data_IF_364130305422
#
_entry.id   IF_364130305422
#
_cell.length_a   1.000
_cell.length_b   1.000
_cell.length_c   1.000
_cell.angle_alpha   90.00
_cell.angle_beta   90.00
_cell.angle_gamma   90.00
#
_symmetry.space_group_name_H-M   'P 1'
#
loop_
_entity.id
_entity.type
_entity.pdbx_description
1 polymer ?
#
# COMPACT_ATOMS: atom_id res chain seq x y z
N UNK A 1 -0.65 -23.93 0.11
CA UNK A 1 -1.75 -23.38 1.20
C UNK A 1 -1.27 -23.77 2.83
N UNK A 2 -0.83 -22.53 3.19
CA UNK A 2 -0.24 -22.54 4.56
C UNK A 2 -1.06 -22.29 5.66
N UNK A 3 -1.43 -23.46 6.65
CA UNK A 3 -1.86 -22.56 7.73
C UNK A 3 -1.06 -22.31 8.90
N UNK A 4 -1.43 -21.72 9.48
CA UNK A 4 -0.37 -21.27 10.59
C UNK A 4 0.36 -22.44 11.75
N UNK A 5 -0.87 -23.55 11.79
CA UNK A 5 -0.93 -24.67 12.50
C UNK A 5 -1.57 -24.53 13.79
N UNK A 6 -2.20 -22.92 13.70
CA UNK A 6 -2.75 -22.92 14.85
C UNK A 6 -4.21 -23.15 14.37
N UNK A 7 -5.21 -23.02 15.89
CA UNK A 7 -6.49 -23.06 15.70
C UNK A 7 -6.93 -21.76 16.72
N UNK A 8 -8.38 -20.63 15.83
CA UNK A 8 -8.12 -20.15 17.15
C UNK A 8 -9.58 -20.85 17.84
N UNK A 9 -10.20 -19.53 18.61
CA UNK A 9 -11.04 -19.85 20.13
C UNK A 9 -12.64 -20.46 19.04
N UNK A 10 -12.77 -20.69 17.95
CA UNK A 10 -13.87 -21.27 17.24
C UNK A 10 -13.60 -22.70 16.64
N UNK A 11 -12.14 -22.96 16.69
CA UNK A 11 -11.91 -24.42 16.38
C UNK A 11 -11.57 -24.24 14.52
N UNK A 12 -11.41 -22.59 13.85
CA UNK A 12 -10.66 -22.89 12.65
C UNK A 12 -9.44 -23.10 12.32
N UNK A 13 -9.28 -23.43 11.37
CA UNK A 13 -7.37 -22.69 11.48
C UNK A 13 -7.10 -21.65 10.91
N UNK A 14 -6.36 -21.48 11.65
CA UNK A 14 -5.24 -19.39 11.54
C UNK A 14 -5.34 -19.77 10.17
N UNK A 15 -5.26 -19.03 9.18
CA UNK A 15 -4.58 -19.07 7.98
C UNK A 15 -4.04 -17.65 7.39
N UNK A 16 -2.91 -17.92 6.86
CA UNK A 16 -1.69 -16.96 6.03
C UNK A 16 -2.39 -15.87 5.65
N UNK A 17 -2.18 -14.98 6.02
CA UNK A 17 -3.17 -13.48 5.27
C UNK A 17 -1.72 -13.33 4.75
N UNK A 18 -2.16 -14.17 3.31
CA UNK A 18 -1.07 -13.57 1.86
C UNK A 18 -1.77 -12.31 1.51
N UNK A 19 -2.94 -12.09 1.48
CA UNK A 19 -3.40 -10.69 1.03
C UNK A 19 -2.79 -9.69 1.40
N UNK A 20 -2.17 -9.52 2.56
CA UNK A 20 -1.47 -8.65 3.29
C UNK A 20 0.11 -8.38 2.38
N UNK A 21 0.21 -9.64 1.81
CA UNK A 21 1.79 -9.39 1.02
C UNK A 21 1.60 -9.62 -0.45
N UNK A 22 0.39 -9.12 -0.96
CA UNK A 22 0.16 -9.78 -2.53
C UNK A 22 0.62 -8.32 -3.28
N UNK A 23 1.80 -8.14 -3.87
CA UNK A 23 2.38 -7.19 -4.61
C UNK A 23 1.83 -7.19 -6.17
N UNK A 24 1.39 -8.17 -6.34
CA UNK A 24 1.16 -8.28 -8.10
C UNK A 24 0.23 -6.86 -8.49
N UNK A 25 0.33 -7.13 -10.13
CA UNK A 25 -0.50 -5.94 -10.66
C UNK A 25 -1.61 -6.23 -10.97
N UNK A 26 -2.40 -7.17 -10.79
CA UNK A 26 -3.23 -8.09 -11.31
C UNK A 26 -4.83 -7.19 -9.90
N UNK A 27 -5.85 -7.14 -10.47
CA UNK A 27 -7.22 -7.46 -9.46
C UNK A 27 -7.32 -8.69 -9.15
N UNK A 28 -7.10 -9.30 -7.62
CA UNK A 28 -7.91 -10.76 -7.27
C UNK A 28 -8.56 -10.99 -6.37
N UNK A 29 -9.90 -11.24 -7.02
CA UNK A 29 -11.01 -11.07 -6.38
C UNK A 29 -11.69 -12.56 -5.82
N UNK A 30 -12.05 -12.72 -4.65
CA UNK A 30 -12.00 -14.05 -4.33
C UNK A 30 -12.60 -14.28 -3.54
N UNK A 31 -13.38 -16.05 -2.61
CA UNK A 31 -14.01 -16.16 -1.78
C UNK A 31 -13.95 -16.83 -0.87
N UNK A 32 -14.04 -17.28 0.06
CA UNK A 32 -13.54 -18.96 0.72
C UNK A 32 -13.98 -18.71 2.48
N UNK A 33 -13.58 -17.44 2.55
CA UNK A 33 -13.72 -17.24 4.64
C UNK A 33 -14.74 -16.08 4.71
N UNK A 34 -16.20 -16.37 4.81
CA UNK A 34 -16.62 -15.58 4.78
C UNK A 34 -16.52 -14.36 5.89
N UNK A 35 -16.78 -13.10 5.32
CA UNK A 35 -16.71 -11.68 5.99
C UNK A 35 -18.11 -11.02 5.79
N UNK A 36 -18.08 -10.01 6.43
CA UNK A 36 -19.00 -9.12 7.26
C UNK A 36 -19.45 -8.40 5.51
N UNK A 37 -18.21 -7.82 5.68
CA UNK A 37 -18.32 -6.90 4.25
C UNK A 37 -16.82 -6.63 3.45
N UNK A 38 -17.55 -6.30 1.72
CA UNK A 38 -15.38 -6.87 1.20
C UNK A 38 -15.19 -5.39 1.45
N UNK A 39 -13.70 -5.82 1.15
CA UNK A 39 -12.68 -4.96 1.70
C UNK A 39 -12.03 -4.58 0.65
N UNK A 40 -10.93 -3.83 0.37
CA UNK A 40 -10.10 -3.92 -0.54
C UNK A 40 -8.77 -3.73 0.36
N UNK A 41 -7.98 -4.84 0.39
CA UNK A 41 -6.66 -5.19 0.79
C UNK A 41 -5.49 -5.30 -0.46
N UNK A 42 -4.76 -4.19 0.10
CA UNK A 42 -3.67 -4.05 -1.42
C UNK A 42 -4.67 -3.89 -3.26
N UNK A 43 -4.39 -5.13 -4.03
CA UNK A 43 -5.39 -4.95 -5.15
C UNK A 43 -5.65 -6.92 -5.30
N UNK A 44 -6.34 -6.71 -3.65
CA UNK A 44 -7.15 -8.12 -3.87
C UNK A 44 -8.24 -7.78 -2.54
N UNK A 45 -9.82 -8.44 -3.03
CA UNK A 45 -10.67 -8.23 -2.60
C UNK A 45 -11.62 -9.67 -2.30
N UNK A 46 -12.15 -9.45 -0.72
CA UNK A 46 -12.60 -11.17 -0.96
C UNK A 46 -14.59 -10.84 -0.84
N UNK A 47 -14.78 -11.55 -1.55
CA UNK A 47 -16.19 -11.44 -2.00
C UNK A 47 -17.23 -12.22 -0.91
N UNK A 48 -16.84 -12.98 -0.13
CA UNK A 48 -17.52 -14.00 0.72
C UNK A 48 -18.50 -13.39 1.43
N UNK A 49 -19.15 -13.18 1.35
CA UNK A 49 -20.34 -12.50 2.29
C UNK A 49 -20.79 -13.45 2.94
N UNK A 50 -21.32 -14.67 3.09
CA UNK A 50 -21.60 -15.52 3.62
C UNK A 50 -23.04 -15.87 3.28
N UNK A 51 -23.42 -15.70 2.40
CA UNK A 51 -25.12 -15.55 1.52
C UNK A 51 -25.29 -16.58 2.20
N UNK A 52 -25.09 -18.00 2.34
CA UNK A 52 -25.67 -19.37 2.85
C UNK A 52 -25.63 -19.33 4.14
N UNK A 53 -25.16 -18.32 5.12
CA UNK A 53 -25.14 -18.24 6.30
C UNK A 53 -26.06 -16.87 7.03
N UNK A 54 -27.37 -16.78 5.79
CA UNK A 54 -28.22 -15.91 6.19
C UNK A 54 -27.21 -14.22 5.94
N UNK A 55 -26.00 -14.29 5.27
CA UNK A 55 -25.78 -12.98 4.97
C UNK A 55 -26.18 -12.41 3.95
N UNK A 56 -24.94 -12.30 2.91
CA UNK A 56 -25.57 -11.78 1.30
C UNK A 56 -24.39 -12.38 -0.10
N UNK A 57 -25.15 -12.11 -0.69
CA UNK A 57 -24.39 -12.23 -1.95
C UNK A 57 -23.80 -11.14 -2.66
N UNK A 58 -22.63 -10.93 -2.75
CA UNK A 58 -22.15 -10.05 -3.18
C UNK A 58 -21.38 -10.18 -4.59
N UNK A 59 -21.41 -9.61 -5.48
CA UNK A 59 -20.84 -9.18 -6.91
C UNK A 59 -19.82 -8.10 -7.27
N UNK A 60 -18.74 -8.35 -7.50
CA UNK A 60 -18.24 -6.91 -7.71
C UNK A 60 -18.04 -6.73 -9.44
N UNK A 61 -18.59 -5.19 -9.93
CA UNK A 61 -18.57 -4.89 -10.80
C UNK A 61 -17.36 -4.13 -11.24
N UNK A 62 -16.65 -4.72 -12.47
CA UNK A 62 -15.52 -4.22 -13.24
C UNK A 62 -15.91 -3.71 -14.62
N UNK A 63 -15.01 -2.65 -14.76
CA UNK A 63 -14.03 -1.83 -13.71
C UNK A 63 -14.36 -0.74 -13.03
N UNK A 64 -15.41 -0.83 -13.01
CA UNK A 64 -16.35 0.89 -11.99
C UNK A 64 -15.72 0.20 -10.40
N UNK A 65 -15.48 -0.94 -9.99
CA UNK A 65 -14.84 -1.25 -8.77
C UNK A 65 -15.72 -1.00 -7.95
N UNK A 66 -17.28 -1.38 -7.91
CA UNK A 66 -18.33 -1.11 -7.03
C UNK A 66 -19.00 -2.57 -6.76
N UNK A 67 -19.25 -3.00 -5.54
CA UNK A 67 -19.96 -3.74 -4.76
C UNK A 67 -21.88 -3.82 -5.30
N UNK A 68 -22.02 -4.99 -5.45
CA UNK A 68 -23.71 -5.09 -5.82
C UNK A 68 -23.89 -6.31 -4.57
N UNK A 69 -24.53 -5.86 -4.26
CA UNK A 69 -25.01 -7.08 -2.82
C UNK A 69 -26.78 -7.51 -2.58
N UNK A 70 -27.16 -8.48 -2.92
CA UNK A 70 -28.18 -8.96 -2.36
C UNK A 70 -28.64 -9.85 -1.06
N UNK A 71 -29.11 -9.27 -0.13
CA UNK A 71 -29.58 -10.37 1.41
C UNK A 71 -29.98 -11.78 1.01
N UNK A 72 -29.37 -12.92 1.49
CA UNK A 72 -29.50 -13.77 2.37
C UNK A 72 -31.33 -13.72 2.40
N UNK A 73 -32.08 -15.30 1.45
CA UNK A 73 -33.17 -15.11 2.15
C UNK A 73 -33.63 -15.63 3.21
N UNK A 74 -32.93 -16.12 3.71
CA UNK A 74 -33.46 -17.04 5.44
C UNK A 74 -31.90 -17.40 5.31
N UNK A 75 -31.43 -18.37 6.85
CA UNK A 75 -30.44 -19.14 7.03
C UNK A 75 -30.20 -20.30 6.62
N UNK A 76 -29.60 -20.79 5.41
CA UNK A 76 -29.77 -22.20 5.20
C UNK A 76 -28.83 -23.16 5.80
N UNK A 77 -27.59 -22.44 6.56
CA UNK A 77 -26.68 -23.18 7.22
C UNK A 77 -26.32 -22.07 8.15
N UNK A 78 -26.08 -22.81 9.74
CA UNK A 78 -25.52 -22.04 11.09
C UNK A 78 -23.59 -21.84 11.23
N UNK A 79 -23.33 -20.70 10.99
CA UNK A 79 -22.41 -20.57 11.16
C UNK A 79 -21.83 -20.07 12.56
N UNK A 80 -20.68 -21.09 12.99
CA UNK A 80 -20.43 -21.05 14.15
C UNK A 80 -19.41 -19.66 14.87
N UNK A 81 -19.23 -18.84 13.70
CA UNK A 81 -18.54 -17.05 14.59
C UNK A 81 -19.50 -16.47 14.31
N UNK A 82 -19.78 -15.41 14.78
CA UNK A 82 -20.20 -14.25 14.88
C UNK A 82 -19.88 -13.82 13.83
N UNK A 83 -20.31 -13.35 12.51
CA UNK A 83 -20.80 -12.54 11.28
C UNK A 83 -20.76 -11.23 11.19
N UNK A 84 -21.51 -10.71 12.13
CA UNK A 84 -22.12 -9.32 12.36
C UNK A 84 -21.41 -9.08 13.59
N UNK A 85 -20.62 -7.80 13.60
CA UNK A 85 -20.76 -7.01 14.99
C UNK A 85 -21.55 -5.69 14.60
N UNK A 86 -22.02 -5.16 15.20
CA UNK A 86 -22.57 -4.07 15.78
C UNK A 86 -22.22 -2.70 15.19
N UNK A 87 -22.71 -1.81 14.08
CA UNK A 87 -22.10 -1.20 13.75
C UNK A 87 -21.19 -0.05 14.38
N UNK A 88 -20.93 0.12 15.19
CA UNK A 88 -20.54 0.81 16.38
C UNK A 88 -19.46 1.82 16.72
N UNK A 89 -18.16 1.04 15.97
CA UNK A 89 -16.79 0.94 15.62
C UNK A 89 -16.71 1.42 14.64
N UNK A 90 -15.74 3.18 14.58
CA UNK A 90 -15.41 3.61 13.49
C UNK A 90 -14.15 2.82 13.37
N UNK A 91 -13.85 1.58 12.78
CA UNK A 91 -12.83 0.45 12.74
C UNK A 91 -12.04 0.99 11.51
N UNK A 92 -10.87 1.47 11.25
CA UNK A 92 -10.06 1.57 10.20
C UNK A 92 -10.15 0.44 9.09
N UNK A 93 -10.31 0.71 8.11
CA UNK A 93 -10.20 -0.15 6.75
C UNK A 93 -9.23 -1.39 6.87
N UNK A 94 -9.16 -2.47 6.12
CA UNK A 94 -7.71 -3.21 6.03
C UNK A 94 -6.63 -2.49 6.06
N UNK A 95 -6.74 -1.55 4.88
CA UNK A 95 -5.68 -1.08 4.13
C UNK A 95 -4.86 -0.65 5.34
N UNK A 96 -6.34 0.29 6.06
CA UNK A 96 -5.23 1.26 7.04
C UNK A 96 -4.69 1.02 8.08
N UNK A 97 -4.93 -0.11 8.21
CA UNK A 97 -4.58 -1.18 9.03
C UNK A 97 -3.06 -2.23 8.77
N UNK A 98 -3.07 -2.16 7.86
CA UNK A 98 -1.85 -2.99 6.64
C UNK A 98 -1.29 -1.81 6.80
N UNK A 99 -1.32 -0.34 6.80
CA UNK A 99 -0.38 0.94 6.50
C UNK A 99 0.49 1.33 7.39
N UNK A 100 -0.40 1.01 8.91
CA UNK A 100 0.38 1.23 9.96
C UNK A 100 1.54 0.24 10.58
N UNK A 101 1.48 -1.06 9.89
CA UNK A 101 2.48 -1.64 9.98
C UNK A 101 3.68 -1.20 9.02
N UNK A 102 4.87 -0.53 9.82
CA UNK A 102 5.98 -0.86 8.44
C UNK A 102 6.61 -2.57 8.54
N UNK A 103 6.93 -3.10 7.74
CA UNK A 103 7.49 -3.98 7.02
C UNK A 103 8.96 -3.85 6.90
N UNK A 104 9.59 -4.38 7.64
CA UNK A 104 11.31 -4.57 7.53
C UNK A 104 11.45 -4.63 6.41
N UNK A 105 11.23 -5.49 5.78
CA UNK A 105 11.50 -6.39 4.34
C UNK A 105 11.46 -5.47 3.16
N UNK A 106 10.42 -4.35 3.43
CA UNK A 106 10.56 -3.60 2.32
C UNK A 106 11.85 -2.47 2.39
N UNK A 107 12.23 -2.04 3.52
CA UNK A 107 13.53 -1.18 3.90
C UNK A 107 14.73 -1.73 3.96
N UNK A 108 15.21 -3.58 4.11
CA UNK A 108 16.05 -3.57 4.22
C UNK A 108 16.75 -4.01 2.77
N UNK A 109 17.89 -3.90 2.86
CA UNK A 109 19.13 -4.08 1.49
C UNK A 109 18.87 -3.50 -0.05
N UNK A 110 19.09 -4.38 -0.90
CA UNK A 110 19.44 -3.17 -1.77
C UNK A 110 18.03 -2.99 -2.94
N UNK A 111 17.68 -1.80 -2.86
CA UNK A 111 16.22 -1.72 -3.89
C UNK A 111 16.46 -0.94 -4.85
N UNK A 112 15.47 -0.96 -5.59
CA UNK A 112 15.21 -0.82 -6.87
C UNK A 112 13.70 -0.40 -7.13
N UNK A 113 13.55 1.39 -7.43
CA UNK A 113 12.52 1.69 -7.52
C UNK A 113 12.04 2.27 -9.05
N UNK A 114 11.13 1.59 -9.44
CA UNK A 114 11.02 1.98 -10.62
C UNK A 114 9.90 3.28 -10.99
N UNK A 115 10.10 4.15 -11.61
CA UNK A 115 9.29 5.74 -12.08
C UNK A 115 9.11 5.87 -13.54
N UNK A 116 8.28 6.48 -13.84
CA UNK A 116 7.92 6.67 -15.28
C UNK A 116 9.25 7.81 -16.12
N UNK A 117 9.54 8.05 -15.10
CA UNK A 117 10.83 9.27 -15.38
C UNK A 117 12.65 8.78 -15.96
N UNK A 118 12.35 7.63 -14.84
CA UNK A 118 13.48 6.63 -14.66
C UNK A 118 13.13 5.43 -14.21
N UNK A 119 13.61 4.48 -15.12
CA UNK A 119 12.89 2.79 -14.61
C UNK A 119 13.84 2.09 -13.36
N UNK A 120 14.96 2.72 -13.28
CA UNK A 120 16.02 1.98 -12.59
C UNK A 120 16.47 2.82 -11.70
N UNK A 121 15.89 3.06 -10.21
CA UNK A 121 16.60 4.11 -9.48
C UNK A 121 17.07 3.28 -8.41
N UNK A 122 18.44 3.02 -8.34
CA UNK A 122 18.43 2.14 -7.05
C UNK A 122 18.95 2.77 -5.69
N UNK A 123 18.28 2.06 -4.50
CA UNK A 123 18.33 3.08 -3.07
C UNK A 123 19.38 2.03 -2.37
N UNK A 124 20.75 2.41 -2.17
CA UNK A 124 21.65 1.38 -1.61
C UNK A 124 21.22 1.39 0.32
N UNK A 125 21.21 0.12 0.35
CA UNK A 125 21.12 -0.31 2.19
C UNK A 125 21.53 0.68 3.09
N UNK A 126 22.23 1.29 3.02
CA UNK A 126 23.25 2.49 4.06
C UNK A 126 22.43 3.63 4.13
N UNK A 127 21.87 3.83 2.39
CA UNK A 127 20.61 5.24 2.48
C UNK A 127 19.45 4.84 3.18
N UNK A 128 18.84 3.67 2.42
CA UNK A 128 17.70 3.18 3.46
C UNK A 128 17.50 3.19 4.88
N UNK A 129 18.69 2.68 5.64
CA UNK A 129 18.82 2.66 7.38
C UNK A 129 19.19 3.57 7.60
N UNK A 130 19.86 4.66 7.07
CA UNK A 130 19.70 6.13 7.64
C UNK A 130 18.03 6.84 7.25
N UNK A 131 17.55 6.69 6.42
CA UNK A 131 16.24 7.27 5.93
C UNK A 131 15.43 7.02 7.26
N UNK A 132 15.36 5.46 6.90
CA UNK A 132 14.30 4.57 7.99
C UNK A 132 14.55 5.52 9.45
N UNK A 133 15.70 5.54 10.00
CA UNK A 133 16.37 5.94 11.31
C UNK A 133 15.18 7.58 11.53
N UNK A 134 15.45 8.55 10.22
CA UNK A 134 15.13 9.98 10.31
C UNK A 134 13.63 9.78 10.41
N UNK A 135 12.93 8.64 9.55
CA UNK A 135 11.87 9.18 9.20
C UNK A 135 10.93 8.28 10.31
N UNK A 136 11.43 7.21 10.83
CA UNK A 136 10.77 6.84 12.17
C UNK A 136 10.90 7.92 13.12
N UNK A 137 11.78 8.06 13.52
CA UNK A 137 11.76 9.25 14.95
C UNK A 137 10.85 10.41 14.58
N UNK A 138 11.19 11.01 13.80
CA UNK A 138 10.84 12.97 13.17
C UNK A 138 10.38 12.92 12.65
N UNK A 139 9.52 12.20 11.65
CA UNK A 139 8.57 12.43 10.34
C UNK A 139 7.69 12.68 11.13
N UNK A 140 6.33 13.54 10.28
CA UNK A 140 5.03 13.20 10.34
C UNK A 140 4.77 11.95 10.06
N UNK A 141 3.01 11.77 10.09
CA UNK A 141 2.68 10.19 9.79
C UNK A 141 3.03 10.21 8.42
N UNK A 142 3.31 8.58 8.30
CA UNK A 142 3.43 8.47 6.73
C UNK A 142 2.44 8.66 5.56
N UNK A 143 1.00 8.72 6.25
CA UNK A 143 0.25 8.43 5.54
C UNK A 143 0.13 10.15 4.97
N UNK A 144 0.24 11.20 5.60
CA UNK A 144 0.64 12.74 4.97
C UNK A 144 1.78 12.57 3.94
N UNK A 145 2.85 11.70 4.02
CA UNK A 145 3.50 12.02 3.20
C UNK A 145 4.05 11.43 1.85
N UNK A 146 2.55 11.86 1.46
CA UNK A 146 2.90 12.06 -0.18
C UNK A 146 3.62 12.65 -1.19
N UNK A 147 4.52 12.92 -1.01
CA UNK A 147 5.93 14.30 -1.36
C UNK A 147 7.20 14.60 -0.54
N UNK A 148 8.38 13.98 -1.16
CA UNK A 148 9.62 14.92 -0.21
C UNK A 148 9.95 15.46 -1.77
N UNK A 149 10.25 16.95 -1.45
CA UNK A 149 10.90 17.92 -2.54
C UNK A 149 12.45 16.92 -2.86
N UNK A 150 12.89 17.21 -3.92
CA UNK A 150 14.07 16.69 -4.35
C UNK A 150 15.36 17.63 -3.84
N UNK A 151 16.39 17.18 -3.93
CA UNK A 151 17.23 18.67 -3.61
C UNK A 151 17.77 19.00 -4.98
N UNK A 152 18.66 20.63 -4.81
CA UNK A 152 18.94 21.25 -6.06
C UNK A 152 20.08 21.32 -6.25
N UNK A 153 20.59 21.41 -7.46
CA UNK A 153 21.99 21.24 -7.57
C UNK A 153 22.41 23.10 -8.07
N UNK A 154 23.49 23.43 -7.38
CA UNK A 154 24.28 24.85 -7.66
C UNK A 154 24.29 24.99 -9.20
N UNK A 155 24.67 25.87 -10.05
CA UNK A 155 25.45 26.11 -11.31
C UNK A 155 26.92 25.63 -11.22
N UNK A 156 27.27 26.15 -12.14
CA UNK A 156 28.85 25.75 -12.20
C UNK A 156 29.79 27.28 -11.92
N UNK A 157 30.84 27.06 -10.80
CA UNK A 157 31.34 28.31 -10.20
C UNK A 157 32.03 29.55 -11.52
N UNK A 158 31.50 30.40 -11.11
CA UNK A 158 32.04 31.56 -12.06
C UNK A 158 33.51 31.87 -12.47
N UNK A 159 34.04 32.03 -13.53
CA UNK A 159 35.22 33.23 -13.65
C UNK A 159 35.61 34.57 -13.21
N UNK A 160 34.06 34.75 -13.04
CA UNK A 160 34.19 36.89 -12.51
C UNK A 160 34.73 36.57 -11.47
N UNK A 161 36.01 37.80 -11.20
CA UNK A 161 36.79 38.00 -10.23
C UNK A 161 35.86 38.64 -8.69
N UNK A 162 35.55 37.98 -7.89
CA UNK A 162 34.99 38.06 -6.40
C UNK A 162 33.42 38.12 -6.19
N UNK A 163 33.24 36.20 -7.19
CA UNK A 163 32.05 35.90 -7.34
C UNK A 163 32.31 34.94 -7.25
N UNK A 164 31.57 33.55 -6.78
CA UNK A 164 31.20 32.18 -6.48
C UNK A 164 30.40 31.66 -7.35
N UNK A 165 29.42 32.65 -7.97
CA UNK A 165 28.02 31.97 -8.47
C UNK A 165 27.98 33.01 -9.14
N UNK A 166 27.31 33.52 -10.69
CA UNK A 166 26.71 33.84 -11.47
C UNK A 166 25.62 33.46 -12.65
N UNK A 167 24.36 34.59 -12.73
CA UNK A 167 23.28 33.89 -13.31
C UNK A 167 23.50 33.09 -15.09
N UNK A 168 24.83 34.07 -15.72
CA UNK A 168 25.39 33.62 -16.47
C UNK A 168 25.58 32.38 -16.74
N UNK A 169 25.46 31.76 -15.72
CA UNK A 169 26.70 30.29 -15.77
C UNK A 169 25.13 29.10 -15.85
N UNK A 170 24.44 29.54 -15.14
CA UNK A 170 23.13 28.61 -15.28
C UNK A 170 22.19 29.09 -16.42
N UNK A 171 21.95 30.18 -17.29
CA UNK A 171 21.51 30.20 -18.71
C UNK A 171 22.36 29.83 -19.62
N UNK A 172 23.82 29.54 -19.51
CA UNK A 172 24.87 28.81 -20.19
C UNK A 172 24.45 27.27 -20.14
N UNK A 173 24.15 26.71 -18.95
CA UNK A 173 23.74 25.34 -19.05
C UNK A 173 22.73 24.86 -19.22
N UNK A 174 21.39 25.46 -19.44
CA UNK A 174 20.03 25.56 -19.98
C UNK A 174 20.50 25.42 -21.61
N UNK A 175 21.21 26.50 -22.34
CA UNK A 175 21.66 26.76 -23.74
C UNK A 175 22.31 25.31 -24.02
N UNK A 176 23.59 24.67 -23.24
CA UNK A 176 23.54 23.52 -24.29
C UNK A 176 23.22 22.51 -23.86
N UNK A 177 21.91 22.60 -22.66
CA UNK A 177 21.00 20.92 -23.35
C UNK A 177 19.75 21.64 -24.21
N UNK A 178 20.20 22.42 -24.85
CA UNK A 178 19.53 22.59 -26.05
C UNK A 178 17.59 23.72 -25.59
N UNK A 179 17.75 23.68 -24.57
CA UNK A 179 16.84 24.75 -23.80
C UNK A 179 17.03 26.12 -23.92
N UNK A 180 15.83 26.52 -24.37
CA UNK A 180 16.39 28.14 -24.75
C UNK A 180 15.95 29.45 -24.22
#
# INVERSE_FOLDING_TARGET
RETTGETDEFGFPVRYNWAAEYRGAAHVVYGHTPVPDPEWLNRTVNIDTGCVFGGRLTALRYPEKEFVSVPAKEVYCEYAKPMYRDATDTEQTAQQQHDDLLDLQDVTGKRIVSTRLQTNITIREENATAALEVMSRFAANPKWLIYLPPTMSPPETTTEPGLLEHPAEAFAYFRTQGIP
#
